data_IF_382646840907
#
_entry.id   IF_382646840907
#
_cell.length_a   1.000
_cell.length_b   1.000
_cell.length_c   1.000
_cell.angle_alpha   90.00
_cell.angle_beta   90.00
_cell.angle_gamma   90.00
#
_symmetry.space_group_name_H-M   'P 1'
#
loop_
_entity.id
_entity.type
_entity.pdbx_description
1 polymer ?
#
# COMPACT_ATOMS: atom_id res chain seq x y z
N UNK A 1 -5.77 4.49 1.31
CA UNK A 1 -5.65 3.25 0.04
C UNK A 1 -6.22 2.43 0.37
N UNK A 2 -7.57 2.53 0.39
CA UNK A 2 -8.81 1.59 0.33
C UNK A 2 -8.50 0.05 -0.78
N UNK A 3 -8.52 -0.98 0.30
CA UNK A 3 -7.98 -2.59 -0.23
C UNK A 3 -9.27 -3.33 0.04
N UNK A 4 -9.27 -4.24 -1.37
CA UNK A 4 -10.04 -5.78 -1.03
C UNK A 4 -9.47 -6.40 -2.01
N UNK A 5 -9.14 -7.54 -1.41
CA UNK A 5 -8.28 -8.48 -2.54
C UNK A 5 -7.58 -7.51 -3.73
N UNK A 6 -6.55 -7.08 -3.35
CA UNK A 6 -5.44 -6.36 -4.33
C UNK A 6 -3.88 -6.97 -4.25
N UNK A 7 -3.55 -8.23 -3.53
CA UNK A 7 -2.55 -8.61 -3.35
C UNK A 7 -1.57 -8.77 -4.53
N UNK A 8 -2.12 -8.90 -5.91
CA UNK A 8 -1.46 -8.67 -7.34
C UNK A 8 -1.08 -7.20 -7.08
N UNK A 9 -1.72 -6.12 -7.03
CA UNK A 9 -1.60 -4.65 -7.37
C UNK A 9 -1.07 -3.45 -6.00
N UNK A 10 -1.22 -4.01 -4.91
CA UNK A 10 -1.01 -3.34 -3.08
C UNK A 10 0.54 -2.95 -3.43
N UNK A 11 1.12 -3.86 -3.77
CA UNK A 11 2.98 -3.83 -3.33
C UNK A 11 3.38 -2.46 -4.42
N UNK A 12 2.95 -2.76 -5.79
CA UNK A 12 3.53 -1.09 -6.82
C UNK A 12 2.65 -0.15 -6.45
N UNK A 13 1.22 -0.09 -5.83
CA UNK A 13 0.72 1.04 -5.38
C UNK A 13 1.38 1.81 -4.16
N UNK A 14 1.53 1.25 -2.96
CA UNK A 14 2.19 1.60 -2.29
C UNK A 14 3.94 2.17 -2.85
N UNK A 15 4.57 1.42 -2.72
CA UNK A 15 5.95 2.00 -3.73
C UNK A 15 6.34 3.20 -4.68
N UNK A 16 5.41 3.46 -5.32
CA UNK A 16 4.83 4.22 -6.28
C UNK A 16 4.42 5.78 -5.34
N UNK A 17 3.42 5.49 -4.41
CA UNK A 17 3.07 7.02 -3.48
C UNK A 17 4.45 7.16 -2.60
N UNK A 18 5.05 5.75 -1.84
CA UNK A 18 6.40 6.61 -1.35
C UNK A 18 7.41 6.63 -2.02
N UNK A 19 7.23 6.44 -3.01
CA UNK A 19 8.70 6.89 -3.78
C UNK A 19 8.27 8.72 -4.22
N UNK A 20 7.22 8.66 -4.63
CA UNK A 20 6.62 10.20 -4.64
C UNK A 20 7.18 11.08 -3.62
N UNK A 21 6.70 10.65 -2.74
CA UNK A 21 6.55 11.32 -1.24
C UNK A 21 8.36 11.23 -0.57
N UNK A 22 9.30 10.38 -1.05
CA UNK A 22 10.58 10.08 -1.15
C UNK A 22 11.35 11.15 -1.83
N UNK A 23 11.10 11.89 -3.04
CA UNK A 23 11.60 12.04 -4.10
C UNK A 23 10.88 14.00 -4.32
N UNK A 24 10.07 13.82 -3.63
CA UNK A 24 9.12 15.46 -3.69
C UNK A 24 9.59 16.07 -2.23
N UNK A 25 10.39 15.44 -1.60
CA UNK A 25 10.96 16.34 -0.07
C UNK A 25 9.54 16.31 0.88
N UNK A 26 8.54 15.63 0.84
CA UNK A 26 7.24 15.56 1.43
C UNK A 26 7.32 14.91 2.72
N UNK A 27 7.09 15.32 3.77
CA UNK A 27 6.94 14.20 5.09
C UNK A 27 5.29 13.63 4.65
N UNK A 28 5.23 12.43 4.79
CA UNK A 28 4.17 11.84 4.31
C UNK A 28 3.81 10.42 5.06
N UNK A 29 2.30 10.00 4.86
CA UNK A 29 2.60 8.32 5.25
C UNK A 29 1.30 7.85 4.26
N UNK A 30 1.54 6.73 3.79
CA UNK A 30 0.33 5.87 3.10
C UNK A 30 -0.10 4.63 4.30
N UNK A 31 -1.48 5.45 4.09
CA UNK A 31 -2.40 4.32 5.20
C UNK A 31 -3.18 3.35 4.48
N UNK A 32 -2.93 2.27 5.21
CA UNK A 32 -4.05 1.38 4.04
C UNK A 32 -4.89 1.08 4.78
N UNK A 33 -5.87 0.58 4.06
CA UNK A 33 -7.50 0.44 4.56
C UNK A 33 -8.27 -1.17 4.32
N UNK A 34 -8.13 -1.69 4.56
CA UNK A 34 -8.51 -3.04 4.35
C UNK A 34 -9.66 -3.63 4.55
N UNK A 35 -10.65 -3.83 3.66
CA UNK A 35 -12.28 -3.73 3.98
C UNK A 35 -12.36 -5.72 3.85
N UNK A 36 -11.48 -6.46 4.80
CA UNK A 36 -12.09 -8.04 4.52
C UNK A 36 -11.46 -8.37 3.22
N UNK A 37 -10.15 -8.41 3.18
CA UNK A 37 -9.17 -9.24 1.97
C UNK A 37 -9.00 -10.56 2.42
N UNK A 38 -9.25 -11.68 1.82
CA UNK A 38 -9.01 -13.04 1.89
C UNK A 38 -7.99 -13.38 0.95
N UNK A 39 -7.44 -12.93 0.54
CA UNK A 39 -6.01 -13.02 -0.74
C UNK A 39 -4.80 -13.01 -0.29
N UNK A 40 -4.59 -12.61 0.88
CA UNK A 40 -3.45 -12.31 1.77
C UNK A 40 -2.93 -11.20 1.16
N UNK A 41 -3.49 -9.91 1.07
CA UNK A 41 -3.48 -8.40 0.95
C UNK A 41 -2.53 -7.86 2.17
N UNK A 42 -3.40 -8.14 3.39
CA UNK A 42 -2.73 -7.65 4.85
C UNK A 42 -1.28 -8.46 5.16
N UNK A 43 -1.28 -8.99 4.35
CA UNK A 43 -0.08 -9.73 4.63
C UNK A 43 1.54 -9.48 4.16
N UNK A 44 1.07 -8.82 2.50
CA UNK A 44 2.03 -8.58 1.46
C UNK A 44 2.22 -6.46 2.36
N UNK A 45 0.63 -6.63 2.60
CA UNK A 45 1.08 -4.64 3.43
C UNK A 45 2.37 -4.90 4.56
N UNK A 46 2.14 -5.62 5.47
CA UNK A 46 2.95 -5.80 6.44
C UNK A 46 4.39 -6.20 6.39
N UNK A 47 4.51 -6.68 5.57
CA UNK A 47 5.77 -6.76 4.64
C UNK A 47 6.64 -5.67 3.86
N UNK A 48 5.46 -4.54 3.63
CA UNK A 48 6.58 -3.38 2.90
C UNK A 48 7.24 -2.52 3.77
#
# INVERSE_FOLDING_TARGET
MPCLNEAETLAVCVQKAMSYLKRSGISGEVLIADNGSTDGSQAIAEAL
#
